data_IF_254395693730
#
_entry.id   IF_254395693730
#
_cell.length_a   1.000
_cell.length_b   1.000
_cell.length_c   1.000
_cell.angle_alpha   90.00
_cell.angle_beta   90.00
_cell.angle_gamma   90.00
#
_symmetry.space_group_name_H-M   'P 1'
#
loop_
_entity.id
_entity.type
_entity.pdbx_description
1 polymer ?
#
# COMPACT_ATOMS: atom_id res chain seq x y z
N UNK A 1 -4.79 5.95 11.83
CA UNK A 1 -6.33 6.44 12.46
C UNK A 1 -6.46 7.09 13.95
N UNK A 2 -7.17 7.84 13.63
CA UNK A 2 -7.92 8.86 15.02
C UNK A 2 -9.15 8.93 15.78
N UNK A 3 -9.69 9.26 16.66
CA UNK A 3 -10.56 8.75 17.22
C UNK A 3 -11.07 9.90 18.07
N UNK A 4 -12.26 10.96 17.78
CA UNK A 4 -12.56 12.02 18.49
C UNK A 4 -13.77 11.97 19.34
N UNK A 5 -13.62 12.36 20.29
CA UNK A 5 -14.26 12.04 21.78
C UNK A 5 -15.53 12.57 21.61
N UNK A 6 -17.06 12.26 22.23
CA UNK A 6 -17.61 12.87 21.67
C UNK A 6 -18.72 12.89 23.37
N UNK A 7 -17.67 12.90 24.44
CA UNK A 7 -17.88 13.03 25.74
C UNK A 7 -18.61 12.16 26.43
N UNK A 8 -18.79 10.98 25.86
CA UNK A 8 -20.07 10.10 26.59
C UNK A 8 -19.23 8.54 26.15
N UNK A 9 -18.82 7.88 25.03
CA UNK A 9 -18.52 7.08 24.40
C UNK A 9 -17.12 6.75 25.06
N UNK A 10 -16.73 5.40 25.12
CA UNK A 10 -15.47 4.79 25.43
C UNK A 10 -14.31 4.81 23.83
N UNK A 11 -13.15 5.34 24.01
CA UNK A 11 -12.71 4.99 23.09
C UNK A 11 -12.47 3.28 21.81
N UNK A 12 -13.40 2.25 22.98
CA UNK A 12 -13.62 0.99 22.16
C UNK A 12 -14.87 0.70 21.63
N UNK A 13 -15.69 2.19 21.91
CA UNK A 13 -16.88 2.04 21.43
C UNK A 13 -17.14 2.98 19.99
N UNK A 14 -16.22 4.37 20.27
CA UNK A 14 -16.33 4.73 19.06
C UNK A 14 -15.72 4.45 18.11
N UNK A 15 -14.42 3.18 18.14
CA UNK A 15 -13.63 2.36 17.35
C UNK A 15 -14.92 1.03 16.94
N UNK A 16 -15.71 1.07 17.62
CA UNK A 16 -16.98 -0.10 17.22
C UNK A 16 -18.10 0.97 15.90
N UNK A 17 -18.16 2.22 16.08
CA UNK A 17 -19.23 2.85 15.19
C UNK A 17 -18.44 2.91 13.58
N UNK A 18 -17.42 2.97 13.36
CA UNK A 18 -16.44 2.99 12.34
C UNK A 18 -16.15 1.70 11.70
N UNK A 19 -16.19 1.05 10.12
CA UNK A 19 -16.26 0.15 9.79
C UNK A 19 -14.80 -0.51 9.68
N UNK A 20 -14.14 0.28 9.52
CA UNK A 20 -12.77 0.15 9.05
C UNK A 20 -11.62 -0.23 10.72
N UNK A 21 -12.18 0.62 12.07
CA UNK A 21 -11.65 0.81 12.94
C UNK A 21 -11.90 -0.66 13.76
N UNK A 22 -13.43 -1.33 13.29
CA UNK A 22 -13.45 -2.49 14.14
C UNK A 22 -12.71 -3.51 13.86
N UNK A 23 -12.34 -3.71 12.39
CA UNK A 23 -11.24 -4.66 12.46
C UNK A 23 -10.13 -4.63 13.39
N UNK A 24 -9.55 -3.17 13.58
CA UNK A 24 -8.25 -2.87 14.34
C UNK A 24 -8.48 -3.22 15.92
N UNK A 25 -9.36 -3.34 16.22
CA UNK A 25 -9.77 -3.84 17.77
C UNK A 25 -9.07 -4.66 18.02
N UNK A 26 -8.71 -6.30 17.87
CA UNK A 26 -8.33 -7.07 18.42
C UNK A 26 -6.33 -6.98 18.91
N UNK A 27 -6.56 -6.28 17.67
CA UNK A 27 -4.73 -5.43 17.37
C UNK A 27 -4.24 -4.39 18.60
N UNK A 28 -5.21 -3.43 18.57
CA UNK A 28 -5.34 -2.23 19.55
C UNK A 28 -5.56 -2.62 20.96
N UNK A 29 -6.61 -3.39 21.04
CA UNK A 29 -6.70 -3.88 22.38
C UNK A 29 -5.28 -4.48 23.40
N UNK A 30 -4.42 -5.51 22.54
CA UNK A 30 -3.37 -6.03 22.70
C UNK A 30 -2.24 -4.93 23.17
N UNK A 31 -2.47 -3.99 22.33
CA UNK A 31 -1.75 -2.44 22.57
C UNK A 31 -1.54 -1.46 23.56
N UNK A 32 -2.83 -1.33 23.65
CA UNK A 32 -3.68 0.09 24.60
C UNK A 32 -4.26 -0.54 26.28
N UNK A 33 -4.67 -1.74 25.90
CA UNK A 33 -5.45 -2.40 27.12
C UNK A 33 -6.48 -1.53 27.64
N UNK A 34 -6.36 -1.40 28.78
CA UNK A 34 -7.13 -0.59 29.69
C UNK A 34 -7.52 1.13 28.96
N UNK A 35 -6.64 1.65 28.43
CA UNK A 35 -6.55 2.56 28.43
C UNK A 35 -7.64 2.95 26.67
N UNK A 36 -8.30 1.87 26.30
CA UNK A 36 -9.17 1.68 25.08
C UNK A 36 -10.64 2.33 25.82
N UNK A 37 -10.47 2.08 26.97
CA UNK A 37 -12.06 2.59 27.89
C UNK A 37 -12.23 3.61 28.36
N UNK A 38 -10.71 4.78 28.27
CA UNK A 38 -11.19 5.73 28.57
C UNK A 38 -12.18 6.54 27.61
N UNK A 39 -13.23 7.48 28.20
CA UNK A 39 -13.75 8.26 27.31
C UNK A 39 -12.83 9.72 26.98
N UNK A 40 -13.23 10.70 25.75
CA UNK A 40 -12.74 11.38 25.34
C UNK A 40 -13.53 12.63 25.39
N UNK A 41 -13.28 13.57 25.67
CA UNK A 41 -14.05 14.64 25.84
C UNK A 41 -14.18 15.01 24.54
N UNK A 42 -15.47 15.79 24.41
CA UNK A 42 -16.31 16.51 23.10
C UNK A 42 -15.21 17.09 22.35
N UNK A 43 -14.86 16.20 21.09
CA UNK A 43 -13.99 17.26 20.23
C UNK A 43 -12.26 17.03 20.47
N UNK A 44 -12.39 16.02 21.62
CA UNK A 44 -11.03 15.57 21.87
C UNK A 44 -10.46 14.51 20.79
N UNK A 45 -8.57 15.00 20.10
CA UNK A 45 -8.41 13.92 18.91
C UNK A 45 -7.34 12.62 19.61
N UNK A 46 -7.85 11.36 19.93
CA UNK A 46 -6.93 10.84 20.04
C UNK A 46 -6.19 9.85 18.94
N UNK A 47 -5.12 10.13 18.35
CA UNK A 47 -4.62 8.91 17.18
C UNK A 47 -3.59 7.72 17.97
N UNK A 48 -4.53 6.70 17.43
CA UNK A 48 -4.32 5.46 17.96
C UNK A 48 -3.10 4.75 16.92
N UNK A 49 -3.35 5.18 15.73
CA UNK A 49 -2.43 4.52 14.59
C UNK A 49 -1.98 5.54 14.15
N UNK A 50 -0.68 5.97 13.82
CA UNK A 50 0.33 7.02 13.65
C UNK A 50 0.47 6.42 11.94
N UNK A 51 0.58 5.38 11.77
CA UNK A 51 1.28 4.84 10.15
C UNK A 51 0.08 5.13 8.99
N UNK A 52 0.24 5.39 7.89
CA UNK A 52 -0.43 5.18 7.16
C UNK A 52 -0.47 4.34 5.91
N UNK A 53 -1.02 2.72 6.94
CA UNK A 53 -0.55 1.52 6.58
C UNK A 53 -2.27 0.67 6.74
N UNK A 54 -2.53 0.48 4.79
CA UNK A 54 -3.67 -0.01 5.04
C UNK A 54 -4.33 -1.02 5.53
N UNK A 55 -3.68 -2.33 5.83
CA UNK A 55 -3.44 -3.11 7.19
C UNK A 55 -4.32 -2.73 8.65
N UNK A 56 -3.59 -1.47 8.61
CA UNK A 56 -4.10 -1.11 10.14
C UNK A 56 -4.83 0.23 9.61
N UNK A 57 -5.73 0.21 8.78
CA UNK A 57 -7.03 1.18 8.54
C UNK A 57 -6.68 2.62 8.13
N UNK A 58 -5.25 2.83 7.40
CA UNK A 58 -5.02 3.87 6.75
C UNK A 58 -6.56 4.20 5.36
N UNK A 59 -6.68 5.02 5.28
CA UNK A 59 -7.82 5.19 3.82
C UNK A 59 -6.98 5.51 2.96
N UNK A 60 -6.88 4.68 1.78
CA UNK A 60 -6.55 5.18 0.36
C UNK A 60 -7.78 5.71 -0.15
N UNK A 61 -6.96 6.60 -1.26
CA UNK A 61 -7.66 7.74 -2.03
C UNK A 61 -7.54 7.62 -3.17
N UNK A 62 -8.08 6.93 -4.02
CA UNK A 62 -8.15 7.02 -5.73
C UNK A 62 -8.11 8.45 -6.41
N UNK A 63 -6.94 9.38 -6.39
CA UNK A 63 -6.98 10.68 -7.21
C UNK A 63 -6.22 10.14 -9.04
N UNK A 64 -6.47 9.09 -9.78
CA UNK A 64 -6.39 9.78 -11.06
C UNK A 64 -7.17 10.35 -11.93
N UNK A 65 -8.23 10.67 -10.90
CA UNK A 65 -8.66 12.00 -12.08
C UNK A 65 -7.67 13.06 -11.79
N UNK A 66 -6.84 13.03 -10.88
CA UNK A 66 -5.60 14.44 -10.94
C UNK A 66 -4.46 13.88 -12.32
N UNK A 67 -4.59 13.23 -13.06
CA UNK A 67 -3.65 12.47 -14.13
C UNK A 67 -3.98 13.43 -15.01
N UNK A 68 -2.56 13.81 -15.92
CA UNK A 68 -2.69 14.66 -16.79
C UNK A 68 -1.37 14.64 -17.38
N UNK A 69 -0.93 15.06 -18.73
CA UNK A 69 -0.19 14.53 -19.48
C UNK A 69 1.45 15.12 -18.51
N UNK A 70 1.29 16.33 -18.21
CA UNK A 70 2.57 16.80 -17.58
C UNK A 70 2.65 15.86 -16.39
N UNK A 71 1.78 15.39 -15.87
CA UNK A 71 2.15 14.29 -14.55
C UNK A 71 3.00 13.61 -14.94
N UNK A 72 2.23 12.87 -16.26
CA UNK A 72 2.65 11.44 -16.41
C UNK A 72 3.97 11.56 -17.28
N UNK A 73 4.20 13.16 -18.04
CA UNK A 73 5.57 13.11 -18.68
C UNK A 73 6.55 13.19 -17.81
N UNK A 74 6.51 13.83 -16.44
CA UNK A 74 7.13 14.24 -15.31
C UNK A 74 7.60 13.00 -14.39
N UNK A 75 6.88 12.03 -14.18
CA UNK A 75 6.79 10.04 -13.53
C UNK A 75 7.68 9.67 -14.48
N UNK A 76 7.26 9.67 -15.88
CA UNK A 76 7.78 8.55 -17.07
C UNK A 76 9.33 9.35 -17.06
N UNK A 77 9.96 10.63 -17.02
CA UNK A 77 10.87 10.85 -17.41
C UNK A 77 12.03 10.26 -15.60
N UNK A 78 11.24 10.65 -14.74
CA UNK A 78 11.87 9.90 -13.28
C UNK A 78 12.13 8.39 -13.70
N UNK A 79 10.82 7.32 -14.04
CA UNK A 79 11.03 5.97 -14.20
C UNK A 79 12.27 5.89 -15.09
N UNK A 80 11.98 6.27 -16.22
CA UNK A 80 13.28 5.68 -17.30
C UNK A 80 14.44 6.12 -17.07
N UNK A 81 14.82 6.77 -15.95
CA UNK A 81 16.48 7.29 -15.51
C UNK A 81 16.50 5.45 -14.71
N UNK A 82 15.52 4.77 -14.34
CA UNK A 82 15.63 3.32 -13.86
C UNK A 82 16.15 1.88 -14.81
N UNK A 83 16.79 1.49 -15.56
CA UNK A 83 17.25 0.97 -16.80
C UNK A 83 16.88 -0.51 -16.36
N UNK A 84 15.79 -1.10 -17.20
CA UNK A 84 15.22 -2.14 -17.07
C UNK A 84 13.64 -1.84 -16.20
N UNK A 85 13.20 -0.63 -15.48
CA UNK A 85 11.43 -0.17 -14.82
C UNK A 85 10.58 0.06 -16.06
N UNK A 86 10.02 -0.76 -16.37
CA UNK A 86 8.68 -0.19 -17.19
C UNK A 86 7.30 -0.73 -16.34
N UNK A 87 7.33 -1.28 -15.21
CA UNK A 87 6.26 -1.20 -14.72
C UNK A 87 6.17 -1.04 -13.14
N UNK A 88 6.12 -0.62 -12.07
CA UNK A 88 5.78 -0.94 -10.98
C UNK A 88 5.05 0.35 -10.13
N UNK A 89 5.18 0.46 -8.88
CA UNK A 89 4.35 1.87 -7.97
C UNK A 89 5.60 2.63 -7.63
N UNK A 90 5.89 4.16 -7.76
CA UNK A 90 6.61 5.00 -6.68
C UNK A 90 5.86 5.14 -5.11
N UNK A 91 6.21 5.31 -4.38
CA UNK A 91 5.73 5.62 -2.99
C UNK A 91 6.38 7.07 -2.55
N UNK A 92 5.94 8.38 -2.40
CA UNK A 92 6.37 9.63 -3.01
C UNK A 92 5.69 10.65 -2.09
N UNK A 93 6.68 11.35 -1.85
CA UNK A 93 6.10 12.54 -0.82
C UNK A 93 6.57 13.65 -1.49
N UNK A 94 5.19 14.71 -1.47
CA UNK A 94 5.61 16.25 -2.40
C UNK A 94 4.24 17.41 -1.64
N UNK A 95 4.92 18.55 -1.90
CA UNK A 95 4.50 19.52 -1.38
C UNK A 95 2.95 19.80 -1.73
N UNK A 96 2.76 20.18 -3.76
CA UNK A 96 1.97 20.34 -3.74
C UNK A 96 1.61 19.26 -5.58
N UNK A 97 0.24 19.41 -5.87
CA UNK A 97 0.21 18.93 -7.52
C UNK A 97 0.74 19.79 -8.45
N UNK A 98 0.99 21.09 -8.45
CA UNK A 98 1.60 21.93 -9.18
C UNK A 98 3.20 21.89 -9.07
N UNK A 99 3.61 21.61 -8.11
CA UNK A 99 5.38 21.12 -7.87
C UNK A 99 5.45 19.95 -8.12
N UNK A 100 5.04 18.56 -8.03
CA UNK A 100 4.68 17.28 -8.40
C UNK A 100 4.20 17.46 -10.04
N UNK A 101 3.72 18.22 -10.50
CA UNK A 101 3.57 18.03 -11.79
C UNK A 101 4.73 19.32 -12.58
N UNK A 102 5.63 19.59 -11.85
CA UNK A 102 6.65 20.44 -12.60
C UNK A 102 8.10 19.14 -12.28
N UNK A 103 8.05 18.51 -11.44
CA UNK A 103 9.11 17.20 -11.33
C UNK A 103 9.69 18.54 -9.65
N UNK A 104 9.41 19.69 -8.99
CA UNK A 104 9.71 19.85 -8.08
C UNK A 104 9.32 19.52 -6.98
N UNK A 105 10.47 19.36 -5.64
CA UNK A 105 10.31 19.23 -4.22
C UNK A 105 9.29 17.62 -4.09
N UNK A 106 10.20 17.01 -5.20
CA UNK A 106 9.51 15.43 -4.78
C UNK A 106 10.51 14.54 -3.88
N UNK A 107 10.29 13.91 -3.56
CA UNK A 107 11.14 12.52 -2.70
C UNK A 107 10.59 11.22 -2.74
N UNK A 108 11.28 10.22 -3.88
CA UNK A 108 10.53 8.70 -3.52
C UNK A 108 11.30 8.17 -2.64
N UNK A 109 9.82 7.84 -1.67
CA UNK A 109 10.35 6.24 -0.74
C UNK A 109 10.85 5.52 -0.77
N UNK A 110 9.80 4.94 -2.13
CA UNK A 110 10.13 3.43 -2.34
C UNK A 110 9.73 3.42 -3.96
N UNK A 111 10.79 2.17 -4.10
CA UNK A 111 10.30 2.00 -5.89
C UNK A 111 10.08 0.58 -5.80
N UNK A 112 8.63 -0.30 -6.13
CA UNK A 112 8.21 -0.60 -5.96
C UNK A 112 8.03 -1.67 -7.26
N UNK A 113 8.87 -2.67 -7.54
CA UNK A 113 8.96 -3.42 -9.15
C UNK A 113 7.40 -3.82 -9.83
N UNK A 114 7.53 -4.80 -10.44
CA UNK A 114 6.25 -5.64 -10.74
C UNK A 114 5.18 -6.45 -9.60
N UNK A 115 5.77 -6.67 -8.68
CA UNK A 115 4.68 -7.29 -7.23
C UNK A 115 4.06 -6.11 -6.89
N UNK A 116 4.19 -4.87 -7.36
CA UNK A 116 3.44 -3.15 -6.74
C UNK A 116 2.09 -4.02 -7.45
N UNK A 117 0.98 -4.11 -5.93
CA UNK A 117 -0.30 -4.04 -6.12
C UNK A 117 -1.06 -2.75 -6.55
N UNK A 118 -2.16 -1.94 -7.24
CA UNK A 118 -2.91 -0.81 -7.62
C UNK A 118 -3.55 -1.07 -6.36
N UNK A 119 -2.88 0.14 -5.42
CA UNK A 119 -3.79 0.64 -3.98
C UNK A 119 -4.61 1.35 -4.05
N UNK A 120 -4.95 2.36 -5.44
CA UNK A 120 -6.05 2.85 -5.42
C UNK A 120 -7.78 1.90 -5.65
N UNK A 121 -7.62 0.61 -6.00
CA UNK A 121 -8.52 -0.37 -5.76
C UNK A 121 -8.73 0.13 -4.61
N UNK A 122 -8.31 0.40 -3.37
CA UNK A 122 -8.97 0.08 -2.29
C UNK A 122 -9.42 1.36 -1.74
N UNK A 123 -9.90 2.51 -2.88
CA UNK A 123 -10.49 3.99 -2.42
C UNK A 123 -11.91 2.93 -2.08
N UNK A 124 -12.30 3.33 -0.75
CA UNK A 124 -13.53 3.11 -0.45
C UNK A 124 -15.54 3.73 -1.31
N UNK A 125 -14.97 4.40 -2.53
CA UNK A 125 -16.06 4.62 -3.39
C UNK A 125 -16.00 3.35 -4.79
N UNK A 126 -14.64 2.69 -4.58
CA UNK A 126 -14.97 1.64 -5.87
C UNK A 126 -15.32 0.12 -5.35
N UNK A 127 -15.78 -0.29 -6.32
CA UNK A 127 -16.42 -1.91 -5.90
C UNK A 127 -15.69 -2.73 -5.72
N UNK A 128 -15.80 -4.07 -5.41
CA UNK A 128 -15.18 -5.52 -5.53
C UNK A 128 -14.94 -5.75 -6.75
N UNK A 129 -15.46 -5.09 -7.90
CA UNK A 129 -15.78 -5.86 -9.28
C UNK A 129 -14.57 -4.58 -9.97
N UNK A 130 -14.67 -3.55 -9.83
CA UNK A 130 -13.34 -2.65 -10.23
C UNK A 130 -12.48 -2.86 -9.29
N UNK A 131 -12.04 -3.39 -8.87
CA UNK A 131 -10.70 -3.78 -7.76
C UNK A 131 -10.42 -5.24 -8.69
N UNK A 132 -11.12 -6.12 -8.86
CA UNK A 132 -10.52 -7.44 -10.13
C UNK A 132 -10.53 -6.78 -11.12
N UNK A 133 -11.53 -5.57 -12.12
CA UNK A 133 -11.16 -5.37 -13.03
C UNK A 133 -9.59 -4.37 -13.43
N UNK A 134 -9.23 -3.70 -12.34
CA UNK A 134 -7.81 -3.42 -12.39
C UNK A 134 -6.62 -4.11 -11.96
N UNK A 135 -6.61 -5.23 -11.06
CA UNK A 135 -5.88 -6.40 -11.25
C UNK A 135 -5.66 -7.16 -12.66
N UNK A 136 -6.61 -7.36 -13.31
CA UNK A 136 -6.65 -7.97 -14.26
C UNK A 136 -5.75 -6.91 -15.70
N UNK A 137 -6.11 -5.62 -15.42
CA UNK A 137 -5.78 -4.49 -15.95
C UNK A 137 -3.79 -4.72 -15.68
N UNK A 138 -3.82 -4.57 -14.64
CA UNK A 138 -2.13 -4.73 -14.48
C UNK A 138 -1.41 -5.71 -15.13
N UNK A 139 -1.97 -6.85 -14.45
CA UNK A 139 -1.71 -8.56 -15.25
C UNK A 139 -1.03 -8.39 -16.79
N UNK A 140 -2.81 -7.83 -17.52
CA UNK A 140 -2.35 -7.34 -18.87
C UNK A 140 -0.94 -6.46 -19.12
N UNK A 141 -0.62 -5.59 -18.48
CA UNK A 141 0.35 -4.44 -19.02
C UNK A 141 1.73 -5.64 -18.54
N UNK A 142 1.45 -6.38 -17.81
CA UNK A 142 2.91 -7.06 -17.41
C UNK A 142 3.13 -8.07 -18.17
N UNK A 143 1.95 -8.90 -18.75
CA UNK A 143 1.84 -9.84 -19.36
C UNK A 143 2.55 -9.31 -21.06
N UNK A 144 1.71 -7.80 -21.24
CA UNK A 144 2.71 -7.18 -22.44
C UNK A 144 3.76 -6.57 -22.65
N UNK A 145 4.58 -6.10 -21.54
CA UNK A 145 5.80 -5.65 -21.11
C UNK A 145 6.87 -6.99 -21.28
N UNK A 146 6.06 -8.52 -20.51
CA UNK A 146 7.42 -9.67 -20.68
C UNK A 146 7.17 -9.83 -21.90
N UNK A 147 6.29 -10.09 -22.69
CA UNK A 147 6.67 -10.48 -24.25
C UNK A 147 7.21 -9.41 -25.22
N UNK A 148 7.07 -8.02 -24.65
CA UNK A 148 8.29 -6.92 -25.64
C UNK A 148 9.23 -7.89 -24.97
N UNK A 149 10.13 -7.50 -23.66
CA UNK A 149 10.98 -7.88 -23.35
C UNK A 149 11.37 -9.10 -23.86
N UNK A 150 10.96 -10.20 -23.92
CA UNK A 150 11.02 -11.68 -24.80
C UNK A 150 11.67 -11.25 -26.42
N UNK A 151 11.16 -10.49 -26.55
CA UNK A 151 10.89 -10.34 -28.10
C UNK A 151 12.13 -9.64 -28.44
N UNK A 152 12.31 -8.56 -27.71
CA UNK A 152 13.27 -7.23 -27.92
C UNK A 152 14.83 -7.48 -27.76
N UNK A 153 14.73 -8.34 -26.15
CA UNK A 153 15.85 -8.62 -25.24
C UNK A 153 16.36 -9.44 -25.37
N UNK A 154 15.78 -10.51 -25.89
CA UNK A 154 15.75 -12.01 -25.86
C UNK A 154 15.74 -12.22 -24.07
N UNK A 155 15.11 -11.90 -23.18
CA UNK A 155 14.31 -12.25 -22.21
C UNK A 155 13.75 -13.43 -21.79
N UNK A 156 14.52 -15.06 -21.46
CA UNK A 156 13.99 -15.66 -20.88
C UNK A 156 12.47 -15.78 -20.10
N UNK A 157 10.98 -16.57 -20.40
CA UNK A 157 10.45 -16.64 -19.72
C UNK A 157 10.78 -17.30 -18.39
N UNK A 158 10.10 -16.72 -17.61
CA UNK A 158 10.68 -18.15 -15.91
C UNK A 158 10.19 -18.93 -16.51
N UNK A 159 10.72 -20.09 -15.83
CA UNK A 159 10.61 -21.59 -16.29
C UNK A 159 9.63 -21.95 -14.75
N UNK A 160 9.13 -22.90 -14.91
CA UNK A 160 8.11 -23.35 -13.65
C UNK A 160 8.65 -23.64 -12.63
N UNK A 161 9.91 -24.25 -13.23
CA UNK A 161 11.12 -24.79 -11.71
C UNK A 161 11.09 -24.34 -11.21
N UNK A 162 11.65 -22.55 -11.74
CA UNK A 162 12.11 -21.81 -10.95
C UNK A 162 11.36 -20.97 -10.05
N UNK A 163 10.09 -21.26 -10.30
CA UNK A 163 9.24 -20.47 -10.02
C UNK A 163 8.83 -21.31 -8.55
N UNK A 164 8.95 -22.75 -8.78
CA UNK A 164 8.65 -23.71 -7.57
C UNK A 164 9.97 -23.55 -6.69
N UNK A 165 11.10 -23.20 -7.29
CA UNK A 165 12.28 -22.99 -6.41
C UNK A 165 12.30 -21.58 -5.74
N UNK A 166 11.34 -21.07 -6.04
CA UNK A 166 10.88 -19.34 -5.27
C UNK A 166 10.17 -20.01 -3.82
N UNK A 167 9.07 -20.56 -4.49
CA UNK A 167 8.27 -20.76 -2.64
C UNK A 167 9.19 -22.09 -1.82
N UNK A 168 9.94 -22.59 -2.43
CA UNK A 168 10.60 -23.44 -1.39
C UNK A 168 11.73 -22.92 -0.84
N UNK A 169 12.62 -21.59 -1.71
CA UNK A 169 13.23 -21.00 -0.85
C UNK A 169 12.84 -19.87 0.21
N UNK A 170 11.41 -19.61 -0.33
CA UNK A 170 10.43 -18.35 0.48
C UNK A 170 10.15 -19.22 2.47
N UNK A 171 9.68 -20.33 1.79
CA UNK A 171 9.64 -21.34 2.98
C UNK A 171 10.24 -21.56 3.82
N UNK A 172 11.74 -21.69 3.47
CA UNK A 172 12.95 -21.66 4.17
C UNK A 172 13.37 -20.33 4.66
N UNK A 173 12.82 -19.11 3.98
CA UNK A 173 13.35 -18.15 4.75
C UNK A 173 12.56 -17.84 5.81
N UNK A 174 11.06 -18.11 6.02
CA UNK A 174 9.88 -17.77 6.50
C UNK A 174 10.98 -18.69 7.76
N UNK A 175 10.64 -19.85 7.36
CA UNK A 175 11.11 -20.40 8.86
C UNK A 175 12.22 -19.92 9.66
N UNK A 176 13.08 -20.09 9.10
CA UNK A 176 14.56 -19.29 9.85
C UNK A 176 14.27 -18.01 10.44
N UNK A 177 13.57 -16.93 9.98
CA UNK A 177 12.75 -15.82 10.72
C UNK A 177 12.08 -15.94 12.04
N UNK A 178 11.34 -16.98 11.69
CA UNK A 178 9.79 -17.73 12.91
C UNK A 178 10.89 -17.96 14.00
N UNK A 179 12.36 -18.56 13.57
CA UNK A 179 12.78 -19.57 14.61
C UNK A 179 13.63 -18.02 15.32
N UNK A 180 14.09 -17.47 14.72
CA UNK A 180 15.45 -16.07 15.27
C UNK A 180 14.40 -15.26 15.75
N UNK A 181 13.06 -15.16 15.47
CA UNK A 181 11.88 -14.38 16.60
C UNK A 181 11.67 -15.16 17.72
N UNK A 182 11.76 -16.61 18.13
CA UNK A 182 11.41 -17.12 19.29
C UNK A 182 12.38 -17.12 20.31
N UNK A 183 13.82 -16.61 19.23
CA UNK A 183 14.96 -16.95 20.66
C UNK A 183 15.43 -15.42 20.68
N UNK A 184 14.43 -14.36 20.26
CA UNK A 184 15.13 -13.10 20.93
C UNK A 184 13.59 -12.47 21.47
N UNK A 185 12.75 -13.45 21.79
CA UNK A 185 11.77 -12.94 22.47
C UNK A 185 11.58 -13.94 24.23
#
# INVERSE_FOLDING_TARGET
>A
MTVVGDGQSTITELLRKDKRSILQLPVLKKSYGNELSTILQVGEKRVLVPYGNHVRGAKFVDASNLIDDKLTHTIDAICSRVKGFYFGRLDIRFNSWEELKQGKNISIIELNGAGSEPTHMYDPKHSIIFAWAEIIRHWNILWEISRINHHQRQLPYMKISSGFEMFRQNKAYVKMISEDLKQTA
#
